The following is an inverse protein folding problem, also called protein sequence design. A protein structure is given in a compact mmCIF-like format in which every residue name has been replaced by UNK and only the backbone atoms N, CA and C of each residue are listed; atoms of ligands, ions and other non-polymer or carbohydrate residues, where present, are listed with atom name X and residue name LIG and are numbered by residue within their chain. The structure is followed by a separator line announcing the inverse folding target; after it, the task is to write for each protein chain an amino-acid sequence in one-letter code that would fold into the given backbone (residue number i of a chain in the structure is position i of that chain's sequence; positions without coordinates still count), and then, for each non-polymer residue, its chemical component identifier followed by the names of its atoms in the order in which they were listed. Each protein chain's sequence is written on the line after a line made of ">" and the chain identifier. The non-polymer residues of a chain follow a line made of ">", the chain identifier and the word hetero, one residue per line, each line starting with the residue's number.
data_IF_945604345032
#
_entry.id   IF_945604345032
#
_cell.length_a   1.000
_cell.length_b   1.000
_cell.length_c   1.000
_cell.angle_alpha   90.00
_cell.angle_beta   90.00
_cell.angle_gamma   90.00
#
_symmetry.space_group_name_H-M   'P 1'
#
loop_
_entity.id
_entity.type
_entity.pdbx_description
1 polymer ?
#
# COMPACT_ATOMS: atom_id res chain seq x y z
N UNK A 1 -10.73 10.70 35.81
CA UNK A 1 -11.96 10.87 34.95
C UNK A 1 -12.06 10.73 33.53
N UNK A 2 -10.96 10.88 33.12
CA UNK A 2 -10.61 10.39 31.19
C UNK A 2 -10.41 8.69 31.42
N UNK A 3 -10.05 8.46 32.02
CA UNK A 3 -9.56 7.01 32.19
C UNK A 3 -10.98 6.29 32.34
N UNK A 4 -11.76 6.27 33.31
CA UNK A 4 -13.11 6.35 33.88
C UNK A 4 -13.87 6.22 32.52
N UNK A 5 -14.13 7.25 32.24
CA UNK A 5 -14.91 7.20 30.89
C UNK A 5 -14.27 6.20 29.70
N UNK A 6 -12.92 6.28 29.39
CA UNK A 6 -12.33 5.71 28.28
C UNK A 6 -13.00 3.94 28.68
N UNK A 7 -13.01 3.70 30.14
CA UNK A 7 -13.08 2.29 30.96
C UNK A 7 -14.90 2.20 30.12
N UNK A 8 -15.41 2.58 30.31
CA UNK A 8 -17.09 2.82 30.43
C UNK A 8 -17.49 2.81 28.74
N UNK A 9 -16.88 3.73 27.59
CA UNK A 9 -16.86 3.61 26.37
C UNK A 9 -15.97 1.92 26.03
N UNK A 10 -15.70 1.72 26.60
CA UNK A 10 -14.85 -0.22 26.26
C UNK A 10 -15.95 -1.10 26.53
N UNK A 11 -16.84 -0.83 27.28
CA UNK A 11 -17.76 -1.71 27.47
C UNK A 11 -19.21 -1.18 26.60
N UNK A 12 -19.66 -0.14 26.06
CA UNK A 12 -20.68 0.41 25.78
C UNK A 12 -20.60 -0.23 24.18
N UNK A 13 -18.91 -0.26 23.61
CA UNK A 13 -18.62 -0.41 22.38
C UNK A 13 -18.02 -1.47 22.01
N UNK A 14 -18.93 -2.02 20.55
CA UNK A 14 -18.22 -2.93 20.26
C UNK A 14 -16.83 -2.80 20.03
N UNK A 15 -15.54 -3.69 19.75
CA UNK A 15 -14.57 -2.95 18.87
C UNK A 15 -14.48 -2.68 17.62
N UNK A 16 -15.74 -3.00 16.90
CA UNK A 16 -15.70 -2.43 16.04
C UNK A 16 -16.65 -1.21 15.56
N UNK A 17 -16.96 -0.52 16.54
CA UNK A 17 -17.75 0.54 16.70
C UNK A 17 -16.46 1.68 17.24
N UNK A 18 -15.68 1.19 17.98
CA UNK A 18 -14.59 2.39 18.42
C UNK A 18 -13.68 2.31 17.30
N UNK A 19 -13.73 1.24 16.46
CA UNK A 19 -12.60 1.15 15.37
C UNK A 19 -13.32 2.44 14.44
N UNK A 20 -14.40 2.99 13.76
CA UNK A 20 -15.25 2.94 13.11
C UNK A 20 -15.58 4.71 13.39
N UNK A 21 -15.47 4.98 14.75
CA UNK A 21 -15.25 6.28 15.63
C UNK A 21 -14.14 6.54 15.77
N UNK A 22 -12.64 6.22 15.50
CA UNK A 22 -11.63 7.07 15.52
C UNK A 22 -11.56 6.85 14.29
N UNK A 23 -11.60 6.42 12.79
CA UNK A 23 -11.75 6.56 11.61
C UNK A 23 -12.48 7.91 11.39
N UNK A 24 -13.52 7.70 11.71
CA UNK A 24 -14.51 9.38 11.40
C UNK A 24 -13.69 10.55 12.25
N UNK A 25 -13.26 10.40 13.20
CA UNK A 25 -12.40 11.31 13.91
C UNK A 25 -11.10 11.78 13.08
N UNK A 26 -10.39 10.77 12.96
CA UNK A 26 -9.26 11.08 11.55
C UNK A 26 -9.86 11.69 10.75
N UNK A 27 -10.71 11.23 9.80
CA UNK A 27 -11.42 12.09 8.64
C UNK A 27 -11.87 13.31 8.90
N UNK A 28 -12.42 13.40 9.90
CA UNK A 28 -13.16 14.95 10.10
C UNK A 28 -11.82 15.84 10.40
N UNK A 29 -10.77 15.46 11.16
CA UNK A 29 -9.35 16.17 11.14
C UNK A 29 -8.90 16.26 10.44
N UNK A 30 -8.67 15.35 9.08
CA UNK A 30 -8.43 15.74 7.90
C UNK A 30 -9.09 16.62 7.16
N UNK A 31 -10.67 16.61 6.75
CA UNK A 31 -11.30 17.76 6.02
C UNK A 31 -10.93 18.99 6.87
N UNK A 32 -11.09 19.44 8.12
CA UNK A 32 -10.89 20.36 8.73
C UNK A 32 -9.74 20.92 8.36
N UNK A 33 -8.44 20.32 8.46
CA UNK A 33 -7.08 20.63 7.83
C UNK A 33 -7.69 21.08 6.32
N UNK A 34 -8.16 20.35 5.54
CA UNK A 34 -8.32 20.68 4.12
C UNK A 34 -8.85 22.28 3.75
N UNK A 35 -10.15 22.33 5.03
CA UNK A 35 -10.81 23.61 5.04
C UNK A 35 -10.02 24.65 5.33
N UNK A 36 -8.57 24.57 6.00
CA UNK A 36 -7.68 26.12 5.94
C UNK A 36 -6.95 26.37 4.75
N UNK A 37 -7.89 26.89 4.30
CA UNK A 37 -7.65 27.65 2.58
C UNK A 37 -6.14 28.50 2.65
N UNK A 38 -5.78 29.06 3.79
CA UNK A 38 -4.95 29.65 4.21
C UNK A 38 -3.37 28.86 4.06
N UNK A 39 -3.48 27.88 4.76
CA UNK A 39 -2.33 26.47 4.72
C UNK A 39 -2.22 26.10 2.75
N UNK A 40 -2.98 26.92 2.04
CA UNK A 40 -3.09 26.13 0.55
C UNK A 40 -1.88 26.74 -0.42
N UNK A 41 -0.96 26.46 -1.09
CA UNK A 41 -0.58 26.47 -2.35
C UNK A 41 -0.63 26.35 -3.69
N UNK A 42 -0.13 26.99 -4.95
CA UNK A 42 -0.10 26.84 -5.94
C UNK A 42 1.27 26.65 -6.99
N UNK A 43 1.49 24.93 -7.06
CA UNK A 43 3.01 24.75 -7.33
C UNK A 43 2.65 24.64 -8.82
N UNK A 44 3.93 24.10 -9.27
CA UNK A 44 3.63 23.88 -10.56
C UNK A 44 4.85 22.81 -10.63
N UNK A 45 5.71 21.62 -10.79
CA UNK A 45 6.36 21.22 -10.88
C UNK A 45 6.17 19.98 -11.93
N UNK A 46 7.42 19.42 -12.79
CA UNK A 46 7.40 18.52 -13.76
C UNK A 46 7.70 16.82 -12.87
N UNK A 47 7.07 16.03 -13.87
CA UNK A 47 7.44 14.27 -13.26
C UNK A 47 8.71 14.13 -13.78
N UNK A 48 9.30 14.58 -14.71
CA UNK A 48 10.76 14.27 -15.09
C UNK A 48 11.55 15.95 -16.07
N UNK A 49 12.72 15.85 -15.91
CA UNK A 49 12.95 17.43 -16.64
C UNK A 49 12.33 16.83 -18.11
N UNK A 50 12.34 16.02 -18.38
CA UNK A 50 12.16 15.82 -20.02
C UNK A 50 10.63 15.55 -20.42
N UNK A 51 10.18 15.59 -19.22
CA UNK A 51 8.28 15.13 -19.24
C UNK A 51 7.70 16.33 -20.00
N UNK A 52 6.83 16.18 -21.18
CA UNK A 52 5.78 17.09 -21.42
C UNK A 52 4.56 17.18 -20.63
N UNK A 53 4.38 16.94 -19.29
CA UNK A 53 3.74 17.26 -18.46
C UNK A 53 3.66 17.84 -17.24
N UNK A 54 3.35 19.13 -17.13
CA UNK A 54 3.47 19.86 -15.70
C UNK A 54 2.13 19.52 -14.91
N UNK A 55 2.78 19.64 -13.77
CA UNK A 55 1.91 18.74 -12.36
C UNK A 55 1.19 20.01 -12.14
N UNK A 56 0.12 20.78 -11.76
CA UNK A 56 -0.38 21.66 -11.20
C UNK A 56 -0.94 21.14 -9.86
N UNK A 57 -0.60 21.55 -8.47
CA UNK A 57 -0.91 21.12 -7.59
C UNK A 57 -0.82 22.26 -6.65
N UNK A 58 -2.40 21.81 -6.23
CA UNK A 58 -3.41 22.85 -5.49
C UNK A 58 -3.21 22.63 -3.81
N UNK A 59 -3.06 22.64 -2.87
CA UNK A 59 -3.05 21.86 -1.61
C UNK A 59 -2.12 22.61 -0.51
N UNK A 60 -2.27 21.93 0.50
CA UNK A 60 -1.31 21.81 2.18
C UNK A 60 0.07 21.60 1.20
N UNK A 61 1.41 22.89 1.93
CA UNK A 61 2.68 22.32 1.58
C UNK A 61 3.13 20.91 2.14
N UNK A 62 2.49 20.83 3.28
CA UNK A 62 3.11 19.53 4.02
C UNK A 62 2.82 18.37 3.30
N UNK A 63 2.19 18.49 1.94
CA UNK A 63 1.34 17.40 1.56
C UNK A 63 1.80 17.53 0.09
N UNK A 64 3.00 18.30 -0.85
CA UNK A 64 3.60 18.05 -1.87
C UNK A 64 4.39 17.44 -1.80
N UNK A 65 5.07 17.08 -1.09
CA UNK A 65 6.19 16.20 -1.46
C UNK A 65 5.98 14.92 -0.98
N UNK A 66 4.98 13.99 -0.53
CA UNK A 66 4.05 13.13 -0.73
C UNK A 66 2.84 12.86 -1.82
N UNK A 67 3.22 13.98 -2.63
CA UNK A 67 1.86 14.45 -4.10
C UNK A 67 3.17 13.92 -5.27
N UNK A 68 4.74 14.33 -4.79
CA UNK A 68 6.05 13.86 -6.02
C UNK A 68 5.98 12.66 -5.93
N UNK A 69 6.48 11.78 -4.47
CA UNK A 69 6.41 10.52 -4.59
C UNK A 69 5.17 9.84 -4.69
N UNK A 70 3.81 9.91 -4.68
CA UNK A 70 2.73 9.08 -5.16
C UNK A 70 2.55 9.22 -6.66
N UNK A 71 3.07 10.29 -7.13
CA UNK A 71 3.19 10.22 -8.80
C UNK A 71 4.30 9.84 -9.37
N UNK A 72 5.56 9.66 -8.69
CA UNK A 72 7.22 9.08 -9.04
C UNK A 72 7.56 9.76 -9.64
N UNK A 73 7.81 11.25 -9.38
CA UNK A 73 8.65 11.84 -10.07
C UNK A 73 10.33 12.09 -9.59
N UNK A 74 10.87 12.28 -10.70
CA UNK A 74 12.06 12.25 -10.40
C UNK A 74 12.83 12.89 -10.97
N UNK A 75 13.10 13.82 -9.64
CA UNK A 75 14.05 15.00 -9.40
C UNK A 75 14.78 15.38 -8.37
N UNK A 76 16.07 15.65 -8.34
CA UNK A 76 16.65 16.49 -7.17
C UNK A 76 16.97 18.00 -7.69
N UNK A 77 15.71 18.77 -8.56
CA UNK A 77 15.69 20.11 -8.98
C UNK A 77 14.72 21.01 -8.78
N UNK A 78 15.66 22.62 -8.85
CA UNK A 78 14.43 23.62 -8.13
C UNK A 78 13.20 24.31 -8.93
N UNK A 79 12.81 24.33 -7.62
CA UNK A 79 11.17 25.04 -8.12
C UNK A 79 10.98 26.37 -8.66
N UNK A 80 10.76 26.03 -9.84
CA UNK A 80 11.08 27.62 -10.57
C UNK A 80 9.35 27.97 -10.33
N UNK A 81 9.55 28.96 -10.31
CA UNK A 81 7.85 29.98 -10.58
C UNK A 81 7.88 29.61 -11.76
N UNK A 82 7.35 28.75 -12.66
CA UNK A 82 6.66 28.48 -14.23
C UNK A 82 5.40 29.44 -14.31
N UNK A 83 5.41 29.88 -15.47
CA UNK A 83 4.72 31.28 -15.97
C UNK A 83 2.75 30.24 -16.05
N UNK A 84 1.91 30.91 -15.33
CA UNK A 84 1.08 30.58 -15.23
C UNK A 84 -0.14 30.27 -16.58
N UNK A 85 0.51 30.05 -18.01
CA UNK A 85 0.08 29.01 -18.98
C UNK A 85 -0.74 27.97 -18.68
N UNK A 86 -2.13 28.07 -19.34
CA UNK A 86 -2.97 26.89 -19.22
C UNK A 86 -2.21 26.60 -20.71
N UNK A 87 -1.97 25.35 -20.29
CA UNK A 87 -1.39 23.95 -21.14
C UNK A 87 -2.05 22.49 -21.07
N UNK A 88 -2.50 22.03 -22.23
CA UNK A 88 -3.40 21.35 -22.33
C UNK A 88 -2.87 19.89 -22.04
N UNK A 89 -1.68 19.96 -21.45
CA UNK A 89 -0.69 19.21 -20.74
C UNK A 89 -0.67 19.06 -19.53
N UNK A 90 -1.36 20.00 -18.89
CA UNK A 90 -1.34 20.11 -17.30
C UNK A 90 -2.17 19.14 -16.97
N UNK A 91 -1.70 18.41 -16.26
CA UNK A 91 -2.42 17.63 -15.20
C UNK A 91 -2.56 18.39 -13.64
N UNK A 92 -4.11 18.44 -13.21
CA UNK A 92 -3.90 18.94 -11.97
C UNK A 92 -4.21 17.95 -10.69
N UNK A 93 -3.23 18.32 -9.60
CA UNK A 93 -3.80 17.75 -8.13
C UNK A 93 -4.14 18.16 -7.54
N UNK A 94 -5.36 18.06 -6.71
CA UNK A 94 -5.56 18.69 -5.88
C UNK A 94 -6.16 17.92 -4.41
N UNK A 95 -6.04 18.45 -3.89
CA UNK A 95 -6.75 18.17 -2.03
C UNK A 95 -8.20 18.21 -1.30
N UNK A 96 -8.74 18.65 -2.51
CA UNK A 96 -10.22 19.27 -2.75
C UNK A 96 -10.61 18.52 -3.82
N UNK A 97 -12.28 17.72 -3.97
CA UNK A 97 -12.76 17.33 -5.17
C UNK A 97 -13.20 18.39 -6.18
N UNK A 98 -12.60 17.68 -7.67
CA UNK A 98 -12.95 18.74 -8.24
C UNK A 98 -13.48 17.97 -9.18
N UNK A 99 -14.45 18.60 -11.05
CA UNK A 99 -14.99 18.13 -11.25
C UNK A 99 -14.28 17.32 -12.67
N UNK A 100 -14.68 16.17 -12.71
CA UNK A 100 -13.93 14.77 -13.57
C UNK A 100 -12.65 14.07 -13.59
N UNK A 101 -11.87 14.65 -11.94
CA UNK A 101 -10.93 14.17 -11.23
C UNK A 101 -11.31 12.83 -10.57
N UNK A 102 -10.32 11.70 -11.01
CA UNK A 102 -9.72 10.68 -10.29
C UNK A 102 -9.49 10.75 -8.98
N UNK A 103 -10.72 10.17 -7.82
CA UNK A 103 -10.69 9.51 -6.87
C UNK A 103 -9.19 8.89 -6.42
N UNK A 104 -8.28 9.61 -6.42
CA UNK A 104 -6.54 8.89 -5.99
C UNK A 104 -6.47 8.13 -4.90
N UNK A 105 -6.57 7.66 -4.15
CA UNK A 105 -6.41 7.01 -2.75
C UNK A 105 -4.72 7.55 -2.01
N UNK A 106 -4.39 7.82 -1.19
CA UNK A 106 -2.92 7.70 -0.39
C UNK A 106 -2.00 6.88 -0.46
N UNK A 107 -3.03 5.83 0.07
CA UNK A 107 -2.69 4.14 0.60
C UNK A 107 -3.52 3.24 0.39
N UNK A 108 -2.87 1.91 -0.10
CA UNK A 108 -4.21 1.03 0.41
C UNK A 108 -2.90 -0.29 1.06
N UNK A 109 -4.46 -1.27 1.70
CA UNK A 109 -3.93 -2.13 2.24
C UNK A 109 -3.40 -3.58 1.33
N UNK A 110 -2.78 -4.40 1.54
CA UNK A 110 -2.63 -5.81 0.89
C UNK A 110 -3.33 -6.90 1.96
N UNK A 111 -4.51 -7.22 1.52
CA UNK A 111 -5.18 -7.99 2.15
C UNK A 111 -5.24 -9.63 1.71
N UNK A 112 -5.34 -9.97 2.58
CA UNK A 112 -5.22 -11.71 1.90
C UNK A 112 -6.58 -12.79 2.84
N UNK A 113 -7.61 -13.26 2.21
CA UNK A 113 -8.59 -14.03 2.36
C UNK A 113 -8.37 -15.08 3.12
N UNK A 114 -8.65 -15.19 4.24
CA UNK A 114 -8.04 -16.58 5.25
C UNK A 114 -9.58 -17.43 4.90
N UNK A 115 -10.69 -17.29 4.58
CA UNK A 115 -12.00 -17.97 4.16
C UNK A 115 -11.08 -19.48 3.31
N UNK A 116 -9.96 -19.93 3.03
CA UNK A 116 -9.07 -20.78 2.01
C UNK A 116 -7.99 -21.45 2.90
N UNK A 117 -7.45 -22.63 1.96
CA UNK A 117 -6.50 -23.25 2.84
C UNK A 117 -5.35 -23.08 2.39
N UNK A 118 -4.28 -22.99 3.12
CA UNK A 118 -3.30 -22.44 3.09
C UNK A 118 -2.34 -22.42 1.86
N UNK A 119 -2.61 -23.78 1.10
CA UNK A 119 -2.12 -24.08 -0.11
C UNK A 119 -2.92 -23.45 -0.98
N UNK A 120 -3.93 -23.10 -1.28
CA UNK A 120 -4.96 -22.42 -1.92
C UNK A 120 -4.07 -20.84 -2.52
N UNK A 121 -3.89 -20.07 -1.11
CA UNK A 121 -3.26 -19.11 -0.70
C UNK A 121 -1.79 -19.01 -1.03
N UNK A 122 -0.78 -20.08 -0.73
CA UNK A 122 0.43 -20.32 -1.21
C UNK A 122 0.47 -20.43 -2.59
N UNK A 123 -0.87 -21.54 -3.75
CA UNK A 123 -0.75 -21.34 -5.04
C UNK A 123 -0.38 -20.03 -5.83
N UNK A 124 -0.70 -19.16 -5.08
CA UNK A 124 -0.94 -17.94 -5.80
C UNK A 124 0.51 -16.77 -5.58
N UNK A 125 1.23 -17.28 -5.11
CA UNK A 125 2.27 -17.08 -4.64
C UNK A 125 3.47 -16.73 -5.79
N UNK A 126 4.34 -16.08 -6.15
CA UNK A 126 5.43 -16.27 -7.12
C UNK A 126 6.19 -17.27 -6.80
N UNK A 127 6.74 -18.32 -8.34
CA UNK A 127 7.22 -19.02 -7.60
C UNK A 127 8.51 -19.72 -7.08
N UNK A 128 9.26 -18.45 -6.87
CA UNK A 128 10.43 -18.28 -6.08
C UNK A 128 10.16 -17.98 -4.58
N UNK A 129 9.02 -17.53 -4.14
CA UNK A 129 9.02 -17.54 -3.08
C UNK A 129 7.83 -18.66 -3.04
N UNK A 130 7.50 -19.31 -3.41
CA UNK A 130 6.99 -20.70 -3.24
C UNK A 130 8.01 -21.80 -2.67
N UNK A 131 9.13 -21.59 -3.68
CA UNK A 131 10.54 -22.72 -3.55
C UNK A 131 11.23 -22.56 -2.37
N UNK A 132 11.12 -21.22 -2.11
CA UNK A 132 11.77 -20.56 -0.86
C UNK A 132 11.43 -21.64 0.40
N UNK A 133 9.94 -20.87 0.59
CA UNK A 133 9.17 -21.50 1.95
C UNK A 133 9.09 -23.37 1.38
N UNK A 134 9.00 -23.61 0.58
CA UNK A 134 9.51 -25.24 0.45
C UNK A 134 10.72 -26.06 1.02
N UNK A 135 11.20 -25.17 1.00
CA UNK A 135 12.90 -25.26 1.52
C UNK A 135 13.20 -25.19 3.23
N UNK A 136 12.78 -23.62 3.26
CA UNK A 136 13.47 -23.12 4.61
C UNK A 136 12.31 -23.23 6.12
N UNK A 137 10.73 -23.35 5.47
CA UNK A 137 9.76 -23.09 6.41
C UNK A 137 9.90 -23.77 7.96
N UNK A 138 10.49 -25.09 7.56
CA UNK A 138 11.02 -26.10 8.01
C UNK A 138 11.43 -26.19 9.48
N UNK A 139 12.34 -25.20 9.41
CA UNK A 139 13.92 -25.24 10.16
C UNK A 139 13.35 -23.67 10.76
N UNK A 140 12.01 -22.70 10.58
CA UNK A 140 11.81 -22.02 11.67
C UNK A 140 10.92 -21.69 12.60
N UNK A 141 10.78 -21.46 13.41
CA UNK A 141 9.92 -21.72 15.01
C UNK A 141 9.54 -19.90 14.83
N UNK A 142 8.37 -19.94 15.55
CA UNK A 142 8.00 -18.82 16.09
C UNK A 142 8.03 -18.87 17.61
N UNK A 143 8.00 -17.67 18.50
CA UNK A 143 7.58 -17.80 19.86
C UNK A 143 7.24 -16.48 20.25
N UNK A 144 6.05 -16.53 20.94
CA UNK A 144 5.63 -15.11 21.58
C UNK A 144 6.39 -14.52 22.68
N UNK A 145 6.97 -13.13 22.54
CA UNK A 145 7.95 -12.35 23.55
C UNK A 145 6.42 -12.04 24.26
N UNK A 146 6.97 -12.59 25.93
CA UNK A 146 5.80 -12.76 26.60
C UNK A 146 6.31 -11.32 27.97
N UNK A 147 7.65 -11.39 28.33
CA UNK A 147 8.08 -10.56 29.04
C UNK A 147 8.59 -9.27 28.92
N UNK A 148 8.96 -8.49 29.35
CA UNK A 148 9.21 -6.82 29.47
C UNK A 148 10.10 -6.56 28.50
N UNK A 149 11.42 -7.69 29.38
CA UNK A 149 13.13 -7.78 28.70
C UNK A 149 12.91 -8.11 26.98
N UNK A 150 12.20 -9.52 26.39
CA UNK A 150 12.14 -10.07 25.51
C UNK A 150 11.34 -8.68 24.14
N UNK A 151 11.07 -7.97 24.72
CA UNK A 151 10.04 -7.13 24.17
C UNK A 151 10.83 -5.53 23.36
N UNK A 152 11.12 -5.40 24.78
CA UNK A 152 12.28 -4.16 24.67
C UNK A 152 13.93 -4.54 24.07
N UNK A 153 13.95 -5.60 23.91
CA UNK A 153 15.27 -6.20 23.46
C UNK A 153 14.87 -6.01 21.90
N UNK A 154 13.42 -6.65 21.33
CA UNK A 154 13.21 -6.96 20.21
C UNK A 154 12.99 -5.54 19.50
N UNK A 155 12.84 -4.11 20.49
CA UNK A 155 12.14 -3.34 19.81
C UNK A 155 13.81 -2.60 19.54
N UNK A 156 14.76 -2.60 20.53
CA UNK A 156 15.91 -1.92 20.28
C UNK A 156 16.86 -2.69 19.34
N UNK A 157 16.99 -3.67 19.51
CA UNK A 157 17.78 -4.56 18.25
C UNK A 157 17.10 -4.62 17.02
N UNK A 158 15.61 -4.57 16.59
CA UNK A 158 15.29 -5.07 15.56
C UNK A 158 14.67 -4.12 14.90
N UNK A 159 13.55 -3.89 15.48
CA UNK A 159 12.26 -2.75 15.45
C UNK A 159 12.95 -1.75 14.80
N UNK A 160 13.33 -0.71 15.57
CA UNK A 160 13.68 0.89 15.91
C UNK A 160 15.34 0.60 14.56
N UNK A 161 15.67 -0.18 14.88
CA UNK A 161 17.04 -0.25 13.49
C UNK A 161 16.84 -0.46 12.04
N UNK A 162 16.01 -1.33 11.87
CA UNK A 162 15.42 -1.57 10.82
C UNK A 162 14.60 -1.12 10.35
N UNK A 163 13.98 -0.11 10.81
CA UNK A 163 12.83 1.15 10.42
C UNK A 163 13.88 1.87 9.62
N UNK A 164 14.65 2.42 10.39
CA UNK A 164 16.21 3.68 10.31
C UNK A 164 16.60 3.11 9.40
N UNK A 165 17.03 2.11 8.92
CA UNK A 165 17.87 1.30 7.89
C UNK A 165 17.27 1.61 6.75
N UNK A 166 15.80 1.17 6.88
CA UNK A 166 15.12 0.85 5.62
C UNK A 166 14.87 2.37 5.17
N UNK A 167 14.40 3.40 6.11
CA UNK A 167 13.19 4.60 5.70
C UNK A 167 14.17 5.89 5.88
N UNK A 168 15.50 5.53 6.73
CA UNK A 168 16.17 6.74 7.05
C UNK A 168 15.87 7.95 8.03
N UNK A 169 15.85 8.95 7.72
CA UNK A 169 15.13 10.12 8.56
C UNK A 169 13.76 10.22 8.30
N UNK A 170 12.98 9.56 7.21
CA UNK A 170 11.79 9.24 7.02
C UNK A 170 11.23 8.08 7.91
N UNK A 171 11.76 7.46 8.71
CA UNK A 171 10.91 6.49 9.56
C UNK A 171 10.40 6.72 11.19
N UNK A 172 9.23 6.37 10.29
CA UNK A 172 8.38 6.58 11.57
C UNK A 172 8.46 5.83 12.95
N UNK A 173 9.89 5.99 13.90
CA UNK A 173 9.53 5.45 14.74
C UNK A 173 7.93 5.13 15.81
N UNK A 174 8.12 4.01 16.50
CA UNK A 174 7.28 3.35 17.06
C UNK A 174 7.46 3.73 18.71
N UNK A 175 6.54 4.56 19.59
CA UNK A 175 7.32 4.58 20.75
C UNK A 175 7.64 3.41 21.59
N UNK A 176 8.31 2.85 22.42
CA UNK A 176 8.70 2.04 22.94
C UNK A 176 7.49 1.64 23.71
N UNK A 177 6.59 2.70 24.54
CA UNK A 177 5.44 2.38 25.23
C UNK A 177 4.39 1.53 25.09
N UNK A 178 4.21 2.28 23.06
CA UNK A 178 3.01 1.71 22.00
C UNK A 178 3.69 0.20 21.58
N UNK A 179 5.00 -0.49 21.47
CA UNK A 179 5.21 -1.27 21.31
C UNK A 179 4.61 -2.14 22.16
N UNK A 180 4.97 -2.09 23.61
CA UNK A 180 4.70 -2.56 24.84
C UNK A 180 2.68 -3.08 24.87
N UNK A 181 2.39 -1.26 24.57
CA UNK A 181 1.00 -1.80 24.65
C UNK A 181 0.62 -2.49 23.66
N UNK A 182 1.12 -2.69 22.31
CA UNK A 182 0.28 -3.34 21.25
C UNK A 182 0.91 -4.69 21.52
N UNK A 183 2.15 -5.44 21.70
CA UNK A 183 2.99 -6.70 22.70
C UNK A 183 1.66 -7.18 23.45
N UNK A 184 1.27 -6.30 23.96
CA UNK A 184 1.19 -7.04 25.58
C UNK A 184 -0.78 -7.04 25.61
N UNK A 185 -1.12 -6.05 25.21
CA UNK A 185 -2.91 -5.82 25.17
C UNK A 185 -3.85 -5.60 24.06
N UNK A 186 -3.36 -5.39 22.42
CA UNK A 186 -3.87 -4.79 21.46
C UNK A 186 -3.07 -6.23 20.40
N UNK A 187 -2.35 -7.13 20.63
CA UNK A 187 -1.89 -7.29 19.54
C UNK A 187 -0.61 -8.62 20.48
N UNK A 188 0.38 -9.26 19.57
CA UNK A 188 1.48 -9.63 20.35
C UNK A 188 2.76 -9.26 19.52
N UNK A 189 3.68 -9.88 20.11
CA UNK A 189 5.18 -9.41 19.88
C UNK A 189 5.61 -10.84 19.60
N UNK A 190 5.75 -11.61 17.71
CA UNK A 190 6.54 -12.32 17.81
C UNK A 190 7.70 -12.88 17.32
N UNK A 191 8.59 -13.36 18.33
CA UNK A 191 10.42 -13.36 17.49
C UNK A 191 10.35 -14.68 16.73
N UNK A 192 11.06 -14.61 15.44
CA UNK A 192 10.89 -15.85 14.53
C UNK A 192 12.58 -16.64 14.58
N UNK A 193 12.63 -17.57 15.02
CA UNK A 193 14.03 -18.46 15.30
C UNK A 193 14.21 -19.43 14.40
N UNK A 194 16.06 -18.95 14.12
CA UNK A 194 16.13 -19.84 12.63
C UNK A 194 16.72 -21.14 13.56
N UNK A 195 16.16 -22.12 13.56
CA UNK A 195 17.02 -23.15 14.67
C UNK A 195 16.92 -22.65 16.19
N UNK A 196 17.70 -22.02 17.10
CA UNK A 196 17.81 -21.19 18.46
C UNK A 196 18.09 -20.10 18.47
N UNK A 197 18.53 -19.49 17.09
CA UNK A 197 18.82 -17.86 16.55
C UNK A 197 17.64 -17.31 16.58
N UNK A 198 17.41 -15.80 17.12
CA UNK A 198 16.51 -14.82 16.85
C UNK A 198 16.99 -14.34 15.86
N UNK A 199 16.04 -14.60 14.39
CA UNK A 199 16.51 -13.77 13.17
C UNK A 199 15.41 -12.33 12.62
N UNK A 200 14.30 -12.57 13.90
CA UNK A 200 13.38 -11.53 13.49
C UNK A 200 12.43 -11.54 14.56
N UNK A 201 11.80 -10.31 14.37
CA UNK A 201 10.30 -10.65 14.78
C UNK A 201 9.24 -9.85 14.10
N UNK A 202 8.02 -10.16 14.32
CA UNK A 202 6.68 -9.59 13.61
C UNK A 202 6.18 -9.34 15.01
N UNK A 203 5.82 -7.48 14.84
CA UNK A 203 4.38 -6.89 15.81
C UNK A 203 3.52 -6.74 15.33
N UNK A 204 2.25 -7.53 15.42
CA UNK A 204 0.98 -7.79 14.76
C UNK A 204 -0.33 -7.44 15.81
N UNK A 205 -1.10 -6.79 15.38
CA UNK A 205 -2.76 -6.37 16.19
C UNK A 205 -3.78 -6.69 15.70
N UNK A 206 -4.65 -6.93 16.47
CA UNK A 206 -6.08 -7.08 16.47
C UNK A 206 -6.80 -5.88 15.59
N UNK A 207 -7.63 -5.96 14.33
CA UNK A 207 -8.44 -5.18 14.21
C UNK A 207 -9.77 -5.66 14.01
N UNK A 208 -10.55 -5.09 14.16
CA UNK A 208 -12.14 -5.83 13.92
C UNK A 208 -12.87 -4.69 13.32
N UNK A 209 -13.09 -4.86 11.95
CA UNK A 209 -13.56 -4.04 11.56
C UNK A 209 -15.41 -5.27 10.20
N UNK A 210 -16.10 -4.51 10.52
CA UNK A 210 -17.53 -4.68 10.19
C UNK A 210 -17.98 -6.24 10.41
N UNK A 211 -17.39 -6.92 11.75
CA UNK A 211 -18.07 -7.43 12.11
C UNK A 211 -16.67 -8.81 11.73
N UNK A 212 -15.40 -8.38 11.03
CA UNK A 212 -14.61 -9.26 10.51
C UNK A 212 -13.24 -9.25 11.48
N UNK A 213 -12.95 -10.21 11.68
CA UNK A 213 -11.02 -10.30 12.43
C UNK A 213 -10.33 -9.93 11.10
N UNK A 214 -9.00 -8.63 11.55
CA UNK A 214 -7.96 -8.95 10.98
C UNK A 214 -6.55 -8.90 11.81
N UNK A 215 -5.81 -9.96 11.26
CA UNK A 215 -4.66 -10.00 11.72
C UNK A 215 -3.94 -8.86 10.90
N UNK A 216 -3.75 -7.97 11.51
CA UNK A 216 -2.92 -6.50 11.00
C UNK A 216 -1.32 -6.59 11.35
N UNK A 217 -0.48 -6.68 10.25
CA UNK A 217 1.03 -6.03 10.12
C UNK A 217 1.08 -4.80 10.57
N UNK A 218 1.66 -4.41 11.89
CA UNK A 218 2.14 -3.44 12.59
C UNK A 218 3.65 -3.24 11.90
N UNK A 219 4.58 -3.52 12.44
CA UNK A 219 5.87 -3.78 11.76
C UNK A 219 6.86 -5.15 12.04
N UNK A 220 7.60 -5.31 10.98
CA UNK A 220 8.87 -5.89 10.87
C UNK A 220 10.16 -5.41 11.50
N UNK A 221 10.52 -6.57 12.08
CA UNK A 221 12.34 -6.38 12.76
C UNK A 221 13.15 -7.12 12.13
N UNK A 222 14.30 -6.94 12.00
CA UNK A 222 15.19 -7.94 11.92
C UNK A 222 16.50 -7.10 12.71
N UNK A 223 17.46 -8.36 12.64
CA UNK A 223 18.85 -7.70 13.49
C UNK A 223 19.49 -7.07 12.43
N UNK A 224 21.07 -6.60 12.43
CA UNK A 224 21.80 -5.96 11.92
C UNK A 224 22.45 -7.03 10.94
N UNK A 225 22.71 -8.26 11.34
CA UNK A 225 23.16 -8.98 11.65
C UNK A 225 22.27 -9.67 9.53
N UNK A 226 20.97 -9.54 9.93
CA UNK A 226 19.77 -10.18 8.58
C UNK A 226 19.54 -9.06 7.68
N UNK A 227 19.68 -7.61 7.97
CA UNK A 227 19.09 -6.56 7.41
C UNK A 227 20.13 -5.90 6.90
N UNK A 228 21.44 -6.55 7.20
CA UNK A 228 22.61 -5.63 6.43
C UNK A 228 23.01 -6.81 5.09
N UNK A 229 22.36 -8.35 5.09
CA UNK A 229 22.71 -8.86 3.93
C UNK A 229 21.04 -9.29 3.17
N UNK A 230 21.13 -8.34 1.86
CA UNK A 230 20.12 -8.23 1.39
C UNK A 230 19.27 -10.04 0.88
N UNK A 231 20.26 -10.78 0.66
CA UNK A 231 19.75 -12.55 0.41
C UNK A 231 19.15 -12.45 1.46
N UNK A 232 19.53 -12.69 2.69
CA UNK A 232 19.42 -13.53 3.99
C UNK A 232 17.88 -12.29 4.93
N UNK A 233 18.03 -11.26 4.60
CA UNK A 233 16.67 -10.37 4.96
C UNK A 233 15.26 -10.84 3.83
N UNK A 234 16.08 -11.13 2.36
CA UNK A 234 14.82 -11.90 1.40
C UNK A 234 14.23 -13.05 1.84
N UNK A 235 15.11 -14.03 2.28
CA UNK A 235 14.47 -15.09 3.09
C UNK A 235 14.09 -14.72 4.21
N UNK A 236 14.81 -14.38 5.64
CA UNK A 236 13.90 -14.69 6.57
C UNK A 236 12.59 -13.65 6.33
N UNK A 237 12.76 -12.41 6.05
CA UNK A 237 11.14 -11.62 5.99
C UNK A 237 10.07 -12.56 4.84
N UNK A 238 10.31 -13.40 4.10
CA UNK A 238 9.44 -14.33 3.76
C UNK A 238 8.98 -15.09 4.07
N UNK A 239 9.40 -15.79 5.06
CA UNK A 239 9.33 -16.61 6.09
C UNK A 239 8.42 -16.30 7.09
N UNK A 240 9.14 -15.27 7.82
CA UNK A 240 8.47 -14.15 9.21
C UNK A 240 6.85 -13.65 8.25
N UNK A 241 6.85 -13.47 7.13
CA UNK A 241 5.46 -12.92 6.77
C UNK A 241 4.58 -14.25 6.82
N UNK A 242 4.98 -15.30 6.11
CA UNK A 242 4.07 -16.29 5.75
C UNK A 242 3.92 -17.19 7.54
N UNK A 243 4.93 -17.16 8.94
CA UNK A 243 4.81 -17.52 9.22
C UNK A 243 3.72 -16.81 10.73
N UNK A 244 3.52 -15.72 10.28
CA UNK A 244 2.41 -14.21 10.61
C UNK A 244 0.83 -14.88 9.91
N UNK A 245 0.58 -15.34 8.45
CA UNK A 245 -0.28 -16.09 8.08
C UNK A 245 -1.04 -16.99 8.55
N UNK A 246 0.29 -18.31 8.68
CA UNK A 246 -0.53 -19.56 9.01
C UNK A 246 -0.95 -18.72 10.70
N UNK A 247 -0.01 -18.27 11.64
CA UNK A 247 -0.72 -17.85 12.92
C UNK A 247 -1.76 -17.36 12.82
N UNK A 248 -2.33 -16.67 11.75
CA UNK A 248 -3.48 -16.09 11.57
C UNK A 248 -4.46 -17.40 11.07
N UNK A 249 -4.64 -17.78 10.35
CA UNK A 249 -5.40 -18.83 9.65
C UNK A 249 -5.58 -19.74 11.33
N UNK A 250 -4.68 -20.79 11.87
CA UNK A 250 -4.71 -21.51 13.30
C UNK A 250 -5.72 -20.38 13.98
N UNK A 251 -5.54 -18.93 14.42
CA UNK A 251 -6.21 -18.27 15.25
C UNK A 251 -7.66 -17.66 14.90
N UNK A 252 -8.10 -18.21 13.51
CA UNK A 252 -9.67 -18.25 13.00
C UNK A 252 -9.64 -16.57 12.78
N UNK A 253 -8.76 -16.03 12.29
CA UNK A 253 -8.97 -14.87 11.80
C UNK A 253 -9.63 -14.72 10.34
N UNK A 254 -10.68 -13.49 10.19
CA UNK A 254 -11.02 -14.01 8.63
C UNK A 254 -9.87 -13.44 7.46
N UNK A 255 -8.80 -12.40 8.21
CA UNK A 255 -8.46 -11.69 6.86
C UNK A 255 -6.87 -11.61 7.39
N UNK A 256 -6.17 -11.35 6.44
CA UNK A 256 -4.44 -11.59 7.23
C UNK A 256 -4.35 -9.92 6.55
N UNK A 257 -4.02 -8.79 6.80
CA UNK A 257 -3.63 -7.40 6.34
C UNK A 257 -1.94 -7.25 6.68
N UNK A 258 -1.48 -7.77 5.08
CA UNK A 258 0.24 -7.43 5.26
C UNK A 258 0.87 -5.82 5.47
N UNK A 259 -0.27 -5.22 5.46
CA UNK A 259 0.18 -3.62 6.26
C UNK A 259 -0.41 -2.94 5.14
N UNK A 260 -0.15 -1.52 4.81
CA UNK A 260 -0.08 -0.33 4.21
C UNK A 260 1.01 0.10 3.69
N UNK A 261 0.30 0.46 2.23
CA UNK A 261 1.42 0.87 0.83
C UNK A 261 1.04 1.74 0.23
N UNK A 262 1.76 2.84 -0.25
CA UNK A 262 1.52 4.04 -1.05
C UNK A 262 0.77 3.23 -2.23
N UNK A 263 -0.33 4.04 -2.53
CA UNK A 263 -1.38 3.18 -3.44
C UNK A 263 -0.70 4.40 -4.80
N UNK A 264 0.75 3.56 -5.07
CA UNK A 264 1.25 3.53 -6.61
C UNK A 264 1.36 2.32 -7.01
N UNK A 265 0.63 2.53 -7.90
CA UNK A 265 0.95 0.74 -8.89
C UNK A 265 2.24 0.34 -9.28
N UNK A 266 3.42 1.02 -9.44
CA UNK A 266 4.76 0.73 -9.70
C UNK A 266 5.51 1.10 -8.74
N UNK A 267 4.65 0.57 -7.28
CA UNK A 267 5.84 0.82 -5.90
C UNK A 267 6.61 -0.69 -5.40
N UNK A 268 7.10 -0.28 -5.52
CA UNK A 268 8.37 -1.77 -5.10
C UNK A 268 7.65 -2.45 -3.33
N UNK A 269 7.03 -1.48 -2.79
CA UNK A 269 6.44 -2.42 -1.48
C UNK A 269 5.13 -2.53 -1.72
N UNK A 270 4.54 -2.02 -2.33
CA UNK A 270 2.99 -2.99 -3.11
C UNK A 270 3.73 -4.17 -3.96
N UNK A 271 4.33 -4.15 -4.98
CA UNK A 271 4.43 -5.31 -5.78
C UNK A 271 5.06 -6.58 -5.16
N UNK A 272 5.59 -6.42 -3.88
CA UNK A 272 6.51 -6.82 -2.47
C UNK A 272 5.23 -7.90 -2.04
N UNK A 273 4.30 -7.04 -1.71
CA UNK A 273 2.88 -7.64 -1.33
C UNK A 273 1.96 -8.30 -1.92
N UNK A 274 2.00 -7.75 -3.47
CA UNK A 274 1.31 -8.70 -4.46
C UNK A 274 1.85 -9.96 -4.50
N UNK A 275 3.13 -9.67 -4.45
CA UNK A 275 3.57 -11.24 -5.01
C UNK A 275 3.15 -12.62 -3.91
N UNK A 276 2.23 -12.09 -2.83
CA UNK A 276 1.52 -12.91 -1.48
C UNK A 276 0.31 -13.07 -1.97
N UNK A 277 0.18 -12.74 -2.93
CA UNK A 277 -1.53 -13.12 -3.48
C UNK A 277 -2.72 -12.55 -2.27
N UNK A 278 -2.29 -10.93 -2.03
CA UNK A 278 -3.01 -10.23 -1.52
C UNK A 278 -3.83 -9.51 -2.75
N UNK A 279 -4.94 -9.03 -2.16
CA UNK A 279 -6.24 -8.11 -2.71
C UNK A 279 -5.63 -6.69 -2.20
N UNK A 280 -5.42 -5.87 -2.94
CA UNK A 280 -5.46 -4.45 -2.70
C UNK A 280 -7.11 -4.16 -2.28
N UNK A 281 -6.96 -3.38 -0.80
CA UNK A 281 -8.24 -2.35 -0.47
C UNK A 281 -7.81 -1.00 -0.18
N UNK A 282 -8.76 -0.69 0.21
CA UNK A 282 -8.25 0.77 0.83
C UNK A 282 -8.78 0.62 2.43
N UNK A 283 -9.56 -0.38 2.74
CA UNK A 283 -9.53 -0.56 4.12
C UNK A 283 -10.33 0.71 4.34
N UNK A 284 -10.85 1.56 3.57
CA UNK A 284 -11.56 2.54 3.93
C UNK A 284 -10.73 3.72 4.54
N UNK A 285 -9.61 3.83 3.88
CA UNK A 285 -8.44 4.93 4.14
C UNK A 285 -9.39 5.72 3.72
N UNK A 286 -9.34 7.15 4.14
CA UNK A 286 -9.93 8.27 3.69
C UNK A 286 -9.57 9.53 2.98
N UNK A 287 -7.80 9.02 2.90
CA UNK A 287 -6.86 10.43 2.26
C UNK A 287 -7.05 10.24 0.60
N UNK A 288 -7.54 10.23 0.31
CA UNK A 288 -7.77 11.13 -1.00
C UNK A 288 -7.20 12.30 -1.67
N UNK A 289 -6.41 12.06 -2.78
CA UNK A 289 -5.65 13.18 -3.88
C UNK A 289 -6.60 13.10 -5.09
N UNK A 290 -7.29 14.39 -5.35
CA UNK A 290 -8.15 14.56 -6.96
C UNK A 290 -7.43 15.01 -8.16
N UNK A 291 -6.84 13.94 -9.18
CA UNK A 291 -6.18 14.44 -10.10
C UNK A 291 -6.84 13.77 -11.28
N UNK A 292 -7.18 15.01 -11.84
CA UNK A 292 -7.68 15.64 -13.37
C UNK A 292 -6.44 15.36 -14.03
N UNK A 293 -6.67 14.29 -14.99
CA UNK A 293 -5.55 14.03 -16.15
C UNK A 293 -5.91 15.38 -17.55
N UNK A 294 -4.66 15.25 -17.97
CA UNK A 294 -4.93 15.72 -19.08
C UNK A 294 -5.45 16.01 -20.24
N UNK A 295 -5.93 17.45 -20.84
CA UNK A 295 -6.66 17.01 -21.82
C UNK A 295 -6.55 16.51 -23.25
N UNK A 296 -4.72 16.59 -23.63
CA UNK A 296 -3.92 16.20 -24.05
C UNK A 296 -3.03 15.18 -23.60
N UNK A 297 -2.79 13.68 -24.43
CA UNK A 297 -1.80 12.99 -23.94
C UNK A 297 -2.40 11.92 -22.76
N UNK A 298 -3.74 11.82 -22.29
CA UNK A 298 -3.31 11.45 -20.73
C UNK A 298 -2.90 9.57 -20.97
N UNK A 299 -2.85 9.25 -21.82
CA UNK A 299 -2.21 7.46 -22.34
C UNK A 299 -1.24 7.81 -22.26
N UNK A 300 -0.13 8.56 -22.67
CA UNK A 300 1.26 8.72 -22.17
C UNK A 300 1.29 9.21 -20.83
N UNK A 301 0.43 10.23 -20.19
CA UNK A 301 0.59 10.38 -18.81
C UNK A 301 0.80 9.03 -17.94
N UNK A 302 -0.14 8.40 -18.36
CA UNK A 302 -0.79 6.94 -17.22
C UNK A 302 0.26 6.30 -17.40
N UNK A 303 0.80 6.27 -18.78
CA UNK A 303 2.16 5.55 -19.09
C UNK A 303 3.36 5.92 -17.81
N UNK A 304 3.73 6.82 -17.61
CA UNK A 304 4.75 7.26 -16.88
C UNK A 304 4.28 7.23 -15.46
N UNK A 305 3.25 7.55 -15.21
CA UNK A 305 2.80 7.77 -14.43
C UNK A 305 1.45 6.80 -13.75
N UNK A 306 0.96 5.33 -13.77
CA UNK A 306 -0.14 4.99 -13.88
C UNK A 306 -0.73 5.35 -12.15
N UNK A 307 -2.12 5.18 -12.34
CA UNK A 307 -2.92 5.26 -10.66
C UNK A 307 -3.55 4.50 -10.07
N UNK A 308 -3.89 4.54 -9.09
CA UNK A 308 -5.52 3.74 -8.84
C UNK A 308 -6.52 4.78 -8.58
N UNK A 309 -7.74 4.22 -8.63
CA UNK A 309 -8.76 5.16 -8.41
C UNK A 309 -9.76 4.51 -7.39
N UNK A 310 -10.87 5.65 -7.08
CA UNK A 310 -12.10 4.64 -6.05
C UNK A 310 -13.16 5.37 -7.35
N UNK A 311 -13.95 4.62 -7.45
CA UNK A 311 -15.16 4.69 -8.01
C UNK A 311 -16.18 4.22 -7.17
N UNK A 312 -17.05 5.20 -6.58
CA UNK A 312 -18.25 4.61 -5.45
C UNK A 312 -17.30 4.00 -4.67
N UNK A 313 -17.43 2.89 -3.91
CA UNK A 313 -16.61 1.93 -3.14
C UNK A 313 -15.40 1.13 -4.08
N UNK A 314 -15.42 1.09 -5.44
CA UNK A 314 -14.48 0.21 -5.71
C UNK A 314 -13.30 0.69 -5.98
N UNK A 315 -12.36 -0.16 -6.04
CA UNK A 315 -10.98 0.36 -6.82
C UNK A 315 -10.44 -0.25 -8.22
N UNK A 316 -10.13 0.61 -8.66
CA UNK A 316 -9.73 0.50 -10.40
C UNK A 316 -8.44 0.88 -10.46
N UNK A 317 -8.08 0.48 -11.22
CA UNK A 317 -6.21 0.82 -11.70
C UNK A 317 -6.47 1.38 -13.38
N UNK A 318 -5.81 2.38 -13.54
CA UNK A 318 -5.89 3.52 -15.00
C UNK A 318 -4.20 3.03 -15.27
N UNK A 319 -4.23 2.58 -16.18
CA UNK A 319 -3.34 2.43 -17.51
C UNK A 319 -3.18 3.06 -18.42
N UNK A 320 -1.90 3.45 -19.25
CA UNK A 320 -1.97 4.45 -20.26
C UNK A 320 -1.44 3.28 -21.54
N UNK A 321 -2.15 3.57 -22.43
CA UNK A 321 -1.81 2.77 -24.39
C UNK A 321 -1.04 3.92 -24.75
N UNK A 322 -0.10 5.03 -24.74
CA UNK A 322 0.37 5.57 -25.40
C UNK A 322 0.96 5.13 -27.37
N UNK A 323 1.08 6.27 -27.99
CA UNK A 323 1.32 5.89 -29.57
C UNK A 323 2.83 5.42 -29.38
N UNK A 324 3.38 4.95 -31.04
CA UNK A 324 4.95 4.79 -30.96
C UNK A 324 5.37 3.26 -29.78
N UNK A 325 4.61 2.58 -28.71
CA UNK A 325 4.75 1.97 -27.82
C UNK A 325 4.39 0.23 -28.63
N UNK A 326 5.21 -0.33 -29.09
CA UNK A 326 4.66 -1.80 -29.30
C UNK A 326 3.45 -2.93 -28.15
N UNK A 327 2.96 -3.88 -28.36
CA UNK A 327 2.27 -4.66 -27.92
C UNK A 327 2.66 -5.41 -26.67
N UNK A 328 3.62 -5.48 -27.73
CA UNK A 328 4.77 -6.53 -26.40
C UNK A 328 5.42 -5.52 -24.94
N UNK A 329 5.40 -4.82 -25.53
CA UNK A 329 6.40 -3.99 -24.53
C UNK A 329 5.74 -2.76 -23.46
N UNK A 330 4.21 -2.78 -23.99
CA UNK A 330 3.08 -2.43 -22.90
C UNK A 330 2.70 -3.98 -22.09
N UNK A 331 2.70 -4.99 -22.68
CA UNK A 331 2.15 -6.15 -22.02
C UNK A 331 3.61 -6.68 -20.63
N UNK A 332 4.60 -6.16 -21.51
CA UNK A 332 5.70 -6.35 -20.57
C UNK A 332 6.33 -5.06 -19.10
N UNK A 333 5.64 -4.12 -19.66
CA UNK A 333 5.69 -3.14 -18.31
C UNK A 333 4.37 -3.16 -17.39
N UNK A 334 3.60 -3.85 -17.48
CA UNK A 334 2.05 -3.69 -16.86
C UNK A 334 2.45 -5.62 -16.52
N UNK A 335 3.02 -6.25 -16.77
CA UNK A 335 3.58 -7.33 -16.02
C UNK A 335 3.29 -8.02 -14.48
N UNK A 336 3.94 -6.85 -13.95
CA UNK A 336 3.58 -6.64 -12.43
C UNK A 336 2.73 -5.96 -11.86
N UNK A 337 2.29 -5.58 -12.36
CA UNK A 337 0.48 -4.70 -12.01
C UNK A 337 -0.68 -5.31 -12.16
N UNK A 338 -0.54 -6.78 -11.93
CA UNK A 338 -1.81 -7.66 -12.04
C UNK A 338 -2.28 -7.80 -10.86
N UNK A 339 -3.30 -6.46 -10.09
CA UNK A 339 -3.76 -6.74 -8.65
C UNK A 339 -5.00 -6.97 -8.43
N UNK A 340 -5.30 -8.07 -7.52
CA UNK A 340 -6.53 -8.65 -6.95
C UNK A 340 -7.16 -7.45 -6.24
N UNK A 341 -8.23 -7.83 -5.95
CA UNK A 341 -9.47 -6.68 -5.31
C UNK A 341 -9.73 -5.42 -6.03
N UNK A 342 -9.39 -5.36 -7.67
CA UNK A 342 -9.91 -4.42 -8.99
C UNK A 342 -11.23 -4.81 -8.86
N UNK A 343 -12.14 -3.77 -8.99
CA UNK A 343 -13.18 -3.67 -9.72
C UNK A 343 -13.10 -4.12 -11.52
N UNK A 344 -12.49 -2.82 -11.67
CA UNK A 344 -12.04 -2.83 -13.44
C UNK A 344 -10.35 -2.07 -13.28
N UNK A 345 -10.12 -2.64 -14.76
CA UNK A 345 -8.58 -1.72 -15.27
C UNK A 345 -8.91 -0.93 -16.63
N UNK A 346 -9.03 0.59 -16.43
CA UNK A 346 -9.20 1.37 -17.65
C UNK A 346 -7.75 1.40 -18.07
N UNK A 347 -7.88 0.89 -19.59
CA UNK A 347 -6.56 1.23 -20.18
C UNK A 347 -6.90 2.37 -21.37
N UNK A 348 -5.98 3.62 -21.20
CA UNK A 348 -6.05 5.04 -21.28
C UNK A 348 -5.24 4.93 -22.71
N UNK A 349 -5.81 5.08 -23.82
CA UNK A 349 -5.83 4.67 -25.65
C UNK A 349 -5.46 5.74 -26.53
N UNK A 350 -4.03 5.71 -26.87
CA UNK A 350 -4.11 7.00 -27.96
C UNK A 350 -4.18 6.95 -29.05
N UNK A 351 -3.98 4.90 -29.13
CA UNK A 351 -4.21 3.93 -30.26
C UNK A 351 -5.13 2.98 -29.88
N UNK A 352 -6.06 2.42 -31.06
CA UNK A 352 -6.77 1.09 -30.69
C UNK A 352 -5.78 -0.19 -30.19
N UNK A 353 -6.15 -0.70 -29.46
CA UNK A 353 -5.13 -1.66 -28.51
C UNK A 353 -5.71 -2.82 -29.47
N UNK A 354 -4.83 -3.78 -30.09
CA UNK A 354 -4.47 -5.40 -30.59
C UNK A 354 -5.42 -5.98 -29.92
N UNK A 355 -6.29 -7.04 -30.18
CA UNK A 355 -7.20 -7.97 -29.16
C UNK A 355 -6.14 -8.94 -28.57
N UNK A 356 -4.80 -9.44 -29.02
CA UNK A 356 -3.75 -10.41 -28.45
C UNK A 356 -3.75 -9.33 -27.05
N UNK A 357 -3.19 -8.19 -27.22
CA UNK A 357 -2.59 -7.33 -26.04
C UNK A 357 -3.80 -7.04 -25.03
N UNK A 358 -4.76 -7.26 -25.18
CA UNK A 358 -6.41 -6.90 -24.08
C UNK A 358 -6.22 -8.16 -23.54
N UNK A 359 -6.32 -9.96 -24.43
CA UNK A 359 -6.35 -11.18 -23.80
C UNK A 359 -4.96 -11.00 -23.43
N UNK A 360 -3.73 -10.82 -23.47
CA UNK A 360 -3.07 -11.33 -22.69
C UNK A 360 -3.35 -9.91 -21.25
N UNK A 361 -3.69 -9.56 -21.20
CA UNK A 361 -3.75 -8.50 -20.06
C UNK A 361 -5.39 -9.24 -19.13
N UNK A 362 -5.98 -9.83 -19.68
CA UNK A 362 -7.59 -10.02 -19.44
C UNK A 362 -6.80 -11.44 -18.67
N UNK A 363 -5.98 -12.14 -19.21
CA UNK A 363 -5.40 -13.23 -19.09
C UNK A 363 -4.74 -13.56 -17.71
N UNK A 364 -3.83 -12.57 -17.56
CA UNK A 364 -3.44 -11.81 -16.22
C UNK A 364 -4.52 -12.07 -14.44
N UNK A 365 -5.55 -12.12 -15.07
CA UNK A 365 -6.60 -12.21 -14.03
C UNK A 365 -7.61 -13.52 -13.72
N UNK A 366 -7.39 -14.26 -14.66
CA UNK A 366 -8.30 -14.92 -14.99
C UNK A 366 -7.57 -16.34 -14.01
N UNK A 367 -7.16 -16.22 -13.09
CA UNK A 367 -7.00 -17.30 -11.35
C UNK A 367 -7.82 -16.50 -10.73
N UNK A 368 -8.52 -15.38 -10.90
CA UNK A 368 -9.40 -14.80 -10.04
C UNK A 368 -10.40 -15.04 -9.76
N UNK A 369 -11.30 -15.15 -8.54
CA UNK A 369 -12.90 -15.41 -8.88
C UNK A 369 -13.59 -14.53 -9.54
N UNK A 370 -13.11 -13.14 -9.23
CA UNK A 370 -14.15 -12.44 -10.06
C UNK A 370 -13.41 -11.65 -10.65
N UNK A 371 -12.78 -11.36 -11.81
CA UNK A 371 -11.86 -10.76 -12.70
C UNK A 371 -12.51 -9.33 -12.52
N UNK A 372 -11.32 -8.63 -12.50
CA UNK A 372 -11.72 -6.86 -12.98
C UNK A 372 -12.15 -6.61 -14.41
N UNK A 373 -13.12 -5.77 -15.04
CA UNK A 373 -13.12 -5.30 -15.64
C UNK A 373 -12.20 -4.95 -16.61
N UNK A 374 -12.16 -4.98 -18.27
CA UNK A 374 -11.01 -4.40 -18.66
C UNK A 374 -11.91 -3.46 -19.23
N UNK A 375 -11.69 -2.29 -19.63
CA UNK A 375 -12.23 -1.20 -20.51
C UNK A 375 -11.15 -0.40 -21.43
N UNK A 376 -11.43 -0.12 -22.23
CA UNK A 376 -10.46 0.15 -23.38
C UNK A 376 -11.29 2.00 -23.40
N UNK A 377 -10.65 3.10 -22.99
CA UNK A 377 -10.87 4.40 -22.99
C UNK A 377 -10.16 5.09 -24.70
N UNK A 378 -10.40 5.06 -25.49
CA UNK A 378 -9.78 6.06 -26.67
C UNK A 378 -10.17 7.39 -26.81
N UNK A 379 -8.74 8.23 -26.36
CA UNK A 379 -8.91 9.66 -26.06
C UNK A 379 -8.74 10.06 -27.70
N UNK A 380 -10.38 10.77 -28.10
CA UNK A 380 -10.20 11.20 -29.27
C UNK A 380 -9.73 13.07 -29.48
#
# INVERSE_FOLDING_TARGET
>A
MKEYIAELMRQLLTPSMRFELRKAVAWLRDIFGRACFWRWEIVRFKLREDSLYDILYVGRKTQREFVKVLLGVQSQTVEGRLKLGKSDRTVVVSEMPIPGALYVPQYLSAVVPLSRSIDEITAKYNSELRRNLRKNRLRYRMKQALNDDEIETADREMLQPYAAARHGSAASQIEAQEVHRVAKVAGRLDLVLLEDEIVACHLGCVVTRAGKRYWSTVRFGYPDVVFSDTKRLREVNSITTFMALEWAIENGFDYYDIGTCLARPDDGLLEWKRRRGGDVDTLGNHGYLFIKLPRAGAAQFLWEAPLFAVEGKNLTLHLGLPDGQGDEEVASRYREMGFGGLYKVYIHCARVPGEELLDTLRSRYAHLKSPPFLESIVST
#
